data_IF_133884319375
#
_entry.id   IF_133884319375
#
_cell.length_a   1.000
_cell.length_b   1.000
_cell.length_c   1.000
_cell.angle_alpha   90.00
_cell.angle_beta   90.00
_cell.angle_gamma   90.00
#
_symmetry.space_group_name_H-M   'P 1'
#
loop_
_entity.id
_entity.type
_entity.pdbx_description
1 polymer ?
#
# COMPACT_ATOMS: atom_id res chain seq x y z
N UNK A 1 -21.96 -51.86 -6.57
CA UNK A 1 -21.53 -50.37 -6.87
C UNK A 1 -23.14 -49.99 -7.68
N UNK A 2 -23.62 -49.19 -7.48
CA UNK A 2 -25.23 -48.36 -7.78
C UNK A 2 -24.16 -47.96 -8.74
N UNK A 3 -25.16 -47.82 -10.36
CA UNK A 3 -25.21 -47.37 -10.92
C UNK A 3 -25.32 -45.56 -11.30
N UNK A 4 -25.11 -44.80 -12.43
CA UNK A 4 -25.05 -43.34 -12.16
C UNK A 4 -26.17 -43.28 -12.47
N UNK A 5 -27.03 -43.68 -12.96
CA UNK A 5 -28.58 -43.48 -13.39
C UNK A 5 -29.48 -43.35 -12.28
N UNK A 6 -29.01 -44.37 -11.07
CA UNK A 6 -30.09 -44.23 -9.77
C UNK A 6 -29.22 -43.18 -8.83
N UNK A 7 -28.02 -42.62 -8.76
CA UNK A 7 -27.73 -41.29 -8.89
C UNK A 7 -27.88 -40.04 -9.44
N UNK A 8 -28.52 -40.59 -10.27
CA UNK A 8 -29.66 -39.50 -11.11
C UNK A 8 -30.79 -39.17 -10.42
N UNK A 9 -31.19 -40.27 -10.16
CA UNK A 9 -32.85 -40.66 -10.17
C UNK A 9 -33.36 -39.70 -8.45
N UNK A 10 -31.55 -40.14 -7.74
CA UNK A 10 -31.66 -39.83 -6.03
C UNK A 10 -31.43 -38.33 -6.04
N UNK A 11 -31.33 -37.60 -7.12
CA UNK A 11 -30.98 -35.82 -7.15
C UNK A 11 -32.29 -35.58 -7.53
N UNK A 12 -33.43 -36.20 -8.05
CA UNK A 12 -34.58 -35.14 -8.67
C UNK A 12 -35.70 -36.06 -7.86
N UNK A 13 -35.36 -36.38 -6.61
CA UNK A 13 -36.79 -36.60 -5.44
C UNK A 13 -36.37 -35.08 -4.47
N UNK A 14 -35.51 -34.33 -4.71
CA UNK A 14 -35.62 -33.24 -3.39
C UNK A 14 -36.79 -32.28 -3.87
N UNK A 15 -37.47 -31.84 -3.50
CA UNK A 15 -38.88 -31.19 -3.68
C UNK A 15 -38.16 -30.03 -4.30
N UNK A 16 -38.79 -29.74 -5.62
CA UNK A 16 -38.13 -28.57 -6.55
C UNK A 16 -38.43 -27.01 -5.23
N UNK A 17 -37.22 -26.42 -5.37
CA UNK A 17 -37.11 -25.29 -4.08
C UNK A 17 -38.52 -24.52 -4.98
N UNK A 18 -39.21 -23.95 -3.99
CA UNK A 18 -40.59 -22.99 -4.05
C UNK A 18 -39.68 -22.03 -5.28
N UNK A 19 -39.83 -21.93 -6.57
CA UNK A 19 -39.36 -20.51 -6.63
C UNK A 19 -39.30 -19.39 -5.86
N UNK A 20 -38.32 -18.64 -5.59
CA UNK A 20 -38.02 -17.55 -4.62
C UNK A 20 -39.12 -16.60 -5.60
N UNK A 21 -40.29 -15.75 -4.66
CA UNK A 21 -40.80 -15.07 -5.69
C UNK A 21 -39.72 -13.96 -5.99
N UNK A 22 -40.12 -13.24 -7.35
CA UNK A 22 -39.69 -13.16 -8.29
C UNK A 22 -39.72 -11.43 -7.39
N UNK A 23 -38.39 -11.14 -6.83
CA UNK A 23 -38.36 -9.83 -6.02
C UNK A 23 -38.15 -8.71 -7.13
N UNK A 24 -38.83 -7.69 -7.13
CA UNK A 24 -38.59 -6.74 -7.93
C UNK A 24 -37.14 -6.22 -8.26
N UNK A 25 -36.58 -5.98 -7.02
CA UNK A 25 -35.24 -5.23 -6.65
C UNK A 25 -34.18 -6.15 -5.84
N UNK A 26 -32.90 -6.25 -5.60
CA UNK A 26 -32.08 -6.15 -4.54
C UNK A 26 -32.15 -5.42 -3.50
N UNK A 27 -31.50 -5.96 -1.90
CA UNK A 27 -31.96 -5.41 -0.86
C UNK A 27 -31.05 -4.32 -0.93
N UNK A 28 -31.27 -3.21 -0.50
CA UNK A 28 -30.55 -2.02 0.01
C UNK A 28 -30.51 -1.58 1.34
N UNK A 29 -29.67 -1.43 2.01
CA UNK A 29 -29.28 -0.82 3.37
C UNK A 29 -28.55 0.56 3.20
N UNK A 30 -29.05 1.62 4.06
CA UNK A 30 -28.23 2.38 4.11
C UNK A 30 -27.25 2.69 5.76
N UNK A 31 -26.96 3.05 5.92
CA UNK A 31 -26.19 4.02 7.26
C UNK A 31 -25.80 5.56 6.76
N UNK A 32 -25.72 6.33 8.00
CA UNK A 32 -25.32 7.25 7.86
C UNK A 32 -24.06 7.68 8.82
N UNK A 33 -23.17 7.74 8.72
CA UNK A 33 -21.85 8.29 9.25
C UNK A 33 -21.69 9.91 9.66
N UNK A 34 -22.06 10.48 10.47
CA UNK A 34 -21.54 12.23 10.41
C UNK A 34 -20.10 12.42 10.08
N UNK A 35 -19.43 13.07 8.94
CA UNK A 35 -18.47 13.57 9.21
C UNK A 35 -17.31 13.88 10.05
N UNK A 36 -17.95 14.14 11.19
CA UNK A 36 -17.18 14.34 12.72
C UNK A 36 -16.57 13.64 12.82
N UNK A 37 -17.05 12.18 12.54
CA UNK A 37 -16.51 10.84 13.43
C UNK A 37 -15.78 9.91 12.30
N UNK A 38 -15.31 10.95 10.83
CA UNK A 38 -14.33 9.96 9.83
C UNK A 38 -13.13 10.68 10.42
N UNK A 39 -13.29 12.33 10.21
CA UNK A 39 -12.16 13.28 10.69
C UNK A 39 -11.66 13.64 9.52
N UNK A 40 -11.56 14.80 9.03
CA UNK A 40 -10.74 15.80 8.40
C UNK A 40 -10.65 14.78 7.04
N UNK A 41 -11.47 14.52 6.36
CA UNK A 41 -11.56 13.93 4.82
C UNK A 41 -12.17 15.57 3.94
N UNK A 42 -13.07 16.23 4.76
CA UNK A 42 -13.73 17.49 4.51
C UNK A 42 -12.53 19.01 3.61
N UNK A 43 -11.53 18.08 4.50
CA UNK A 43 -10.35 19.30 4.15
C UNK A 43 -9.37 18.84 3.22
N UNK A 44 -9.49 17.11 2.97
CA UNK A 44 -8.52 16.30 1.78
C UNK A 44 -8.12 16.84 0.69
N UNK A 45 -7.06 17.53 0.07
CA UNK A 45 -6.96 18.26 -1.06
C UNK A 45 -6.43 17.27 -2.30
N UNK A 46 -6.43 17.76 -3.48
CA UNK A 46 -6.05 16.93 -4.30
C UNK A 46 -4.52 16.88 -4.52
N UNK A 47 -4.01 18.31 -4.00
CA UNK A 47 -2.57 18.19 -3.82
C UNK A 47 -1.94 17.12 -2.58
N UNK A 48 -2.83 16.83 -1.78
CA UNK A 48 -2.16 15.72 -0.38
C UNK A 48 -2.29 14.74 -1.33
N UNK A 49 -3.53 14.09 -1.99
CA UNK A 49 -3.67 12.75 -2.56
C UNK A 49 -2.44 12.66 -3.79
N UNK A 50 -1.87 13.42 -3.99
CA UNK A 50 -0.67 13.76 -5.26
C UNK A 50 0.35 13.36 -4.45
N UNK A 51 0.08 13.73 -3.18
CA UNK A 51 1.78 13.49 -2.28
C UNK A 51 1.15 11.86 -1.80
N UNK A 52 0.35 11.28 -1.78
CA UNK A 52 0.05 9.69 -1.92
C UNK A 52 0.21 8.86 -3.04
N UNK A 53 -0.10 9.21 -3.67
CA UNK A 53 -0.42 8.55 -5.22
C UNK A 53 0.07 9.79 -5.72
N UNK A 54 1.29 10.24 -6.68
CA UNK A 54 1.48 11.14 -7.46
C UNK A 54 0.84 10.71 -9.42
N UNK A 55 0.71 9.14 -9.24
CA UNK A 55 0.09 8.78 -10.66
C UNK A 55 -1.87 9.23 -10.72
N UNK A 56 -2.07 9.39 -9.67
CA UNK A 56 -3.46 10.15 -9.44
C UNK A 56 -3.65 11.08 -10.10
N UNK A 57 -4.32 10.83 -11.81
CA UNK A 57 -4.67 12.46 -12.23
C UNK A 57 -6.21 12.37 -12.29
N UNK A 58 -7.09 13.49 -12.23
CA UNK A 58 -8.32 13.74 -12.01
C UNK A 58 -8.11 15.50 -12.68
N UNK A 59 -9.43 16.01 -13.55
CA UNK A 59 -9.31 16.79 -14.16
C UNK A 59 -9.70 17.98 -13.10
N UNK A 60 -11.14 17.49 -12.06
CA UNK A 60 -11.04 18.15 -10.56
C UNK A 60 -11.09 17.01 -9.47
N UNK A 61 -11.61 18.32 -8.71
CA UNK A 61 -11.32 17.47 -6.77
C UNK A 61 -12.33 17.97 -6.20
N UNK A 62 -13.42 17.06 -6.09
CA UNK A 62 -14.41 17.31 -4.53
C UNK A 62 -14.33 15.74 -4.27
N UNK A 63 -14.54 16.53 -2.79
CA UNK A 63 -14.55 15.06 -2.07
C UNK A 63 -16.04 14.30 -2.17
N UNK A 64 -16.97 15.25 -2.45
CA UNK A 64 -17.91 14.66 -2.75
C UNK A 64 -18.52 13.75 -3.92
N UNK A 65 -17.40 13.63 -4.59
CA UNK A 65 -17.75 12.98 -5.73
C UNK A 65 -16.74 11.79 -6.30
N UNK A 66 -16.50 11.22 -4.60
CA UNK A 66 -15.75 10.39 -4.33
C UNK A 66 -16.71 9.12 -4.61
N UNK A 67 -16.47 7.81 -4.71
CA UNK A 67 -17.16 6.64 -4.39
C UNK A 67 -16.07 5.34 -3.80
N UNK A 68 -16.33 5.66 -2.80
CA UNK A 68 -15.90 4.44 -1.72
C UNK A 68 -16.43 3.15 -1.86
N UNK A 69 -15.22 2.18 -2.21
CA UNK A 69 -16.11 0.55 -2.67
C UNK A 69 -15.46 0.03 -2.18
N UNK A 70 -16.06 -1.49 -2.01
CA UNK A 70 -15.96 -2.66 -1.09
C UNK A 70 -16.80 -3.51 -1.81
N UNK A 71 -15.95 -4.65 -1.84
CA UNK A 71 -17.30 -5.64 -2.63
C UNK A 71 -16.95 -7.67 -1.65
N UNK A 72 -18.14 -8.29 -1.22
CA UNK A 72 -17.95 -9.61 -0.95
C UNK A 72 -18.02 -10.16 -1.95
N UNK A 73 -17.33 -11.54 -2.41
CA UNK A 73 -17.66 -11.66 -3.28
C UNK A 73 -18.08 -13.67 -2.71
N UNK A 74 -18.67 -14.15 -3.77
CA UNK A 74 -18.85 -15.78 -3.28
C UNK A 74 -17.44 -16.86 -3.47
N UNK A 75 -15.86 -15.82 -3.72
CA UNK A 75 -14.78 -16.92 -3.81
C UNK A 75 -13.56 -15.74 -4.12
N UNK A 76 -12.57 -16.32 -3.66
CA UNK A 76 -11.33 -15.54 -3.82
C UNK A 76 -10.49 -15.20 -4.77
N UNK A 77 -10.58 -16.32 -5.91
CA UNK A 77 -10.15 -16.46 -6.83
C UNK A 77 -10.76 -15.92 -8.14
N UNK A 78 -11.89 -15.13 -8.70
CA UNK A 78 -12.16 -14.40 -9.67
C UNK A 78 -12.32 -15.29 -10.79
N UNK A 79 -12.76 -16.63 -10.44
CA UNK A 79 -12.79 -17.70 -11.53
C UNK A 79 -14.76 -17.19 -12.52
N UNK A 80 -15.09 -18.10 -13.16
CA UNK A 80 -16.28 -17.19 -13.88
C UNK A 80 -17.38 -17.66 -13.25
N UNK A 81 -17.27 -18.09 -12.03
CA UNK A 81 -18.68 -18.16 -11.39
C UNK A 81 -18.63 -17.38 -9.73
N UNK A 82 -17.47 -16.44 -9.69
CA UNK A 82 -17.51 -15.47 -8.18
C UNK A 82 -18.00 -14.50 -8.75
N UNK A 83 -18.88 -13.99 -8.10
CA UNK A 83 -20.25 -12.82 -8.30
C UNK A 83 -19.75 -12.02 -7.16
N UNK A 84 -20.29 -10.70 -6.91
CA UNK A 84 -20.16 -10.05 -5.99
C UNK A 84 -21.58 -9.79 -5.05
N UNK A 85 -21.67 -10.50 -4.37
CA UNK A 85 -23.09 -10.45 -3.92
C UNK A 85 -23.42 -9.84 -2.78
N UNK A 86 -22.70 -8.55 -2.01
CA UNK A 86 -22.61 -7.52 -1.69
C UNK A 86 -21.73 -6.60 -1.95
N UNK A 87 -22.53 -5.50 -2.44
CA UNK A 87 -21.39 -3.97 -2.90
C UNK A 87 -21.30 -3.08 -1.88
N UNK A 88 -20.47 -2.67 -0.98
CA UNK A 88 -20.29 -1.51 -0.25
C UNK A 88 -20.30 -0.11 -1.01
N UNK A 89 -20.78 0.87 -0.97
CA UNK A 89 -21.00 2.16 -1.65
C UNK A 89 -21.02 2.85 -0.47
N UNK A 90 -19.49 3.55 -0.46
CA UNK A 90 -19.38 4.97 0.69
C UNK A 90 -19.29 6.51 -0.49
N UNK A 91 -20.21 7.38 0.31
CA UNK A 91 -19.98 8.63 -0.91
C UNK A 91 -20.56 9.46 0.53
N UNK A 92 -20.63 11.03 0.16
CA UNK A 92 -20.63 12.28 0.91
C UNK A 92 -21.79 13.31 0.42
N UNK A 93 -22.75 13.29 1.67
CA UNK A 93 -23.80 14.25 1.16
C UNK A 93 -23.77 15.16 1.92
N UNK A 94 -24.26 16.21 1.93
CA UNK A 94 -23.75 17.57 3.19
C UNK A 94 -23.08 17.23 4.30
N UNK A 95 -23.10 16.89 5.40
CA UNK A 95 -21.56 16.69 6.49
C UNK A 95 -21.90 14.96 6.59
N UNK A 96 -23.03 14.39 6.14
CA UNK A 96 -22.42 12.82 6.46
C UNK A 96 -21.78 11.65 5.31
N UNK A 97 -21.43 10.72 5.72
CA UNK A 97 -20.86 9.75 4.86
C UNK A 97 -21.69 8.60 4.83
N UNK A 98 -22.39 8.53 3.51
CA UNK A 98 -23.53 7.85 3.26
C UNK A 98 -23.00 6.35 2.62
N UNK A 99 -23.32 5.49 3.55
CA UNK A 99 -22.42 3.65 3.15
C UNK A 99 -24.06 3.54 3.27
N UNK A 100 -24.08 2.63 1.28
CA UNK A 100 -25.38 2.52 0.80
C UNK A 100 -24.38 0.58 0.24
N UNK A 101 -25.32 0.10 1.29
CA UNK A 101 -24.82 -1.59 0.42
C UNK A 101 -26.37 -2.19 -0.25
N UNK A 102 -25.49 -2.83 -1.51
CA UNK A 102 -26.57 -3.29 -2.26
C UNK A 102 -26.20 -4.42 -1.97
N UNK A 103 -27.46 -5.93 -1.99
CA UNK A 103 -26.84 -7.33 -1.37
C UNK A 103 -28.27 -7.83 -2.62
N UNK A 104 -27.35 -8.72 -3.08
CA UNK A 104 -28.25 -9.62 -4.04
C UNK A 104 -28.64 -11.24 -2.89
N UNK A 105 -29.77 -11.31 -2.73
CA UNK A 105 -30.17 -12.28 -2.10
C UNK A 105 -30.33 -13.54 -2.77
N UNK A 106 -30.58 -13.51 -4.01
CA UNK A 106 -30.36 -14.86 -5.07
C UNK A 106 -29.88 -14.68 -6.14
N UNK A 107 -28.95 -15.18 -6.65
CA UNK A 107 -28.29 -15.12 -7.92
C UNK A 107 -29.42 -14.42 -9.05
N UNK A 108 -30.40 -14.52 -9.13
CA UNK A 108 -31.38 -13.37 -9.92
C UNK A 108 -31.24 -11.78 -9.30
N UNK A 109 -30.67 -11.95 -8.79
CA UNK A 109 -31.02 -10.31 -8.24
C UNK A 109 -29.75 -9.89 -8.84
N UNK A 110 -28.78 -10.51 -9.52
CA UNK A 110 -27.34 -9.66 -9.85
C UNK A 110 -27.66 -8.64 -10.61
N UNK A 111 -28.40 -8.82 -11.84
CA UNK A 111 -28.37 -7.35 -12.75
C UNK A 111 -28.94 -6.54 -12.14
N UNK A 112 -29.93 -6.76 -10.64
CA UNK A 112 -30.64 -5.59 -10.19
C UNK A 112 -29.67 -4.79 -9.73
N UNK A 113 -29.10 -5.30 -8.95
CA UNK A 113 -27.42 -4.81 -7.87
C UNK A 113 -26.75 -4.11 -9.18
N UNK A 114 -25.86 -4.97 -10.19
CA UNK A 114 -25.29 -4.37 -11.24
C UNK A 114 -26.03 -2.90 -11.76
N UNK A 115 -27.36 -2.44 -12.05
CA UNK A 115 -28.04 -1.72 -12.47
C UNK A 115 -28.43 -0.53 -11.97
N UNK A 116 -28.31 -0.73 -10.45
CA UNK A 116 -28.10 -0.09 -9.29
C UNK A 116 -26.63 0.70 -9.25
N UNK A 117 -26.02 0.03 -9.52
CA UNK A 117 -24.73 0.18 -8.83
C UNK A 117 -24.07 1.37 -9.90
N UNK A 118 -24.54 0.77 -11.51
CA UNK A 118 -24.12 2.10 -12.85
C UNK A 118 -24.53 3.06 -12.47
N UNK A 119 -26.84 3.08 -12.49
CA UNK A 119 -27.09 3.89 -12.40
C UNK A 119 -26.72 5.04 -11.37
N UNK A 120 -25.81 4.56 -10.33
CA UNK A 120 -24.80 5.28 -9.57
C UNK A 120 -23.84 6.49 -10.05
N UNK A 121 -23.01 5.57 -10.67
CA UNK A 121 -21.56 5.82 -11.15
C UNK A 121 -21.45 7.60 -12.13
N UNK A 122 -22.50 7.74 -13.14
CA UNK A 122 -22.44 9.42 -13.40
C UNK A 122 -22.47 10.34 -12.42
N UNK A 123 -22.48 9.93 -10.93
CA UNK A 123 -22.27 11.02 -9.96
C UNK A 123 -21.27 11.39 -9.84
N UNK A 124 -20.24 10.40 -9.60
CA UNK A 124 -18.76 10.28 -9.17
C UNK A 124 -17.29 10.34 -10.66
N UNK A 125 -16.50 11.14 -9.89
CA UNK A 125 -15.39 11.49 -10.86
C UNK A 125 -14.02 10.50 -10.60
N UNK A 126 -14.12 9.92 -9.28
CA UNK A 126 -12.84 8.69 -8.75
C UNK A 126 -13.62 7.96 -8.06
N UNK A 127 -12.92 6.70 -8.07
CA UNK A 127 -12.97 5.22 -7.31
C UNK A 127 -12.31 5.42 -6.22
N UNK A 128 -12.17 5.37 -4.68
CA UNK A 128 -11.68 4.82 -3.64
C UNK A 128 -11.63 3.43 -3.14
N UNK A 129 -10.54 2.91 -3.02
CA UNK A 129 -10.91 1.18 -3.05
C UNK A 129 -9.40 1.11 -1.82
N UNK A 130 -9.69 -0.22 -1.38
CA UNK A 130 -8.48 -0.91 -0.70
C UNK A 130 -8.31 -2.40 -1.89
N UNK A 131 -7.05 -2.26 -2.44
CA UNK A 131 -6.83 -3.38 -3.45
C UNK A 131 -7.86 -3.52 -4.80
N UNK A 132 -9.05 -2.88 -4.90
CA UNK A 132 -9.68 -2.71 -6.06
C UNK A 132 -9.67 -2.53 -7.13
N UNK A 133 -8.35 -2.21 -7.34
CA UNK A 133 -7.78 -1.83 -9.02
C UNK A 133 -7.44 -3.46 -8.97
N UNK A 134 -7.24 -4.52 -8.51
CA UNK A 134 -6.67 -5.82 -9.20
C UNK A 134 -7.78 -6.81 -8.61
N UNK A 135 -8.93 -6.20 -8.02
CA UNK A 135 -10.18 -7.47 -7.57
C UNK A 135 -11.30 -7.25 -7.83
N UNK A 136 -12.25 -5.78 -7.04
CA UNK A 136 -13.29 -5.32 -7.04
C UNK A 136 -13.79 -5.36 -8.38
N UNK A 137 -12.68 -3.77 -8.96
CA UNK A 137 -12.98 -3.26 -9.85
C UNK A 137 -13.64 -4.31 -11.18
N UNK A 138 -11.95 -5.13 -11.62
CA UNK A 138 -12.02 -6.67 -12.39
C UNK A 138 -12.96 -6.96 -12.45
N UNK A 139 -13.55 -7.28 -11.60
CA UNK A 139 -15.01 -8.32 -10.79
C UNK A 139 -16.15 -7.74 -11.45
N UNK A 140 -16.33 -6.73 -10.98
CA UNK A 140 -17.73 -6.05 -11.59
C UNK A 140 -17.52 -5.48 -12.70
N UNK A 141 -16.54 -5.40 -13.62
CA UNK A 141 -16.54 -4.96 -15.10
C UNK A 141 -17.05 -6.50 -15.85
N UNK A 142 -16.43 -7.89 -14.99
CA UNK A 142 -16.49 -8.88 -15.96
C UNK A 142 -18.38 -9.27 -15.69
N UNK A 143 -18.52 -9.05 -14.89
CA UNK A 143 -20.25 -9.62 -14.18
C UNK A 143 -20.78 -8.39 -15.21
N UNK A 144 -20.37 -7.13 -14.98
CA UNK A 144 -21.71 -6.19 -16.00
C UNK A 144 -21.68 -6.54 -17.13
N UNK A 145 -20.12 -7.22 -18.14
CA UNK A 145 -19.99 -7.53 -19.15
C UNK A 145 -20.65 -8.70 -19.67
N UNK A 146 -21.04 -9.52 -18.94
CA UNK A 146 -21.55 -10.67 -18.77
C UNK A 146 -23.40 -10.53 -19.08
N UNK A 147 -23.85 -9.80 -18.10
CA UNK A 147 -24.98 -9.13 -18.49
C UNK A 147 -24.99 -7.87 -19.31
N UNK A 148 -24.39 -8.12 -20.40
CA UNK A 148 -24.48 -6.65 -21.30
C UNK A 148 -25.02 -5.55 -21.13
N UNK A 149 -24.22 -5.24 -20.12
CA UNK A 149 -24.07 -3.62 -19.47
C UNK A 149 -22.79 -2.84 -19.01
N UNK A 150 -21.68 -3.74 -19.67
CA UNK A 150 -20.56 -2.81 -20.05
C UNK A 150 -20.62 -1.61 -20.69
N UNK A 151 -21.38 -1.41 -21.20
CA UNK A 151 -21.55 0.23 -21.84
C UNK A 151 -22.38 1.08 -20.81
N UNK A 152 -22.67 0.48 -19.68
CA UNK A 152 -23.13 1.61 -18.52
C UNK A 152 -21.90 1.75 -17.40
N UNK A 153 -21.02 1.00 -17.85
CA UNK A 153 -19.56 1.28 -16.57
C UNK A 153 -18.87 1.98 -17.10
N UNK A 154 -18.38 3.23 -15.87
CA UNK A 154 -17.38 4.30 -16.06
C UNK A 154 -15.63 4.01 -15.85
N UNK A 155 -15.11 4.15 -16.76
CA UNK A 155 -13.67 4.26 -16.26
C UNK A 155 -13.29 5.39 -15.56
N UNK A 156 -13.21 5.98 -14.52
CA UNK A 156 -12.82 6.56 -13.04
C UNK A 156 -11.26 6.79 -12.87
N UNK A 157 -10.88 7.74 -12.82
CA UNK A 157 -9.89 7.65 -11.40
C UNK A 157 -9.67 7.30 -10.31
N UNK A 158 -8.84 6.19 -10.38
CA UNK A 158 -8.65 5.15 -9.25
C UNK A 158 -7.31 5.29 -7.97
N UNK A 159 -8.11 5.44 -6.87
CA UNK A 159 -6.94 5.69 -5.91
C UNK A 159 -7.35 4.46 -4.83
N UNK A 160 -6.51 3.42 -5.33
CA UNK A 160 -5.90 2.09 -4.52
C UNK A 160 -5.29 2.42 -3.30
N UNK A 161 -6.07 2.34 -1.94
CA UNK A 161 -5.10 2.68 -0.22
C UNK A 161 -4.22 1.74 -0.77
N UNK A 162 -4.38 0.18 -0.61
CA UNK A 162 -3.63 -0.44 -0.58
C UNK A 162 -2.17 -0.31 -0.93
N UNK A 163 -1.68 0.17 -1.86
CA UNK A 163 -0.22 0.80 -2.36
C UNK A 163 0.47 1.88 -1.66
N UNK A 164 -0.49 2.49 -1.21
CA UNK A 164 0.63 3.54 -0.25
C UNK A 164 0.46 3.37 1.30
N UNK A 165 -0.41 2.27 1.56
CA UNK A 165 -0.61 2.00 2.88
C UNK A 165 0.80 0.87 3.38
N UNK A 166 0.85 0.43 2.36
CA UNK A 166 2.28 -0.65 1.78
C UNK A 166 3.32 0.18 1.86
N UNK A 167 3.43 1.39 1.08
CA UNK A 167 4.53 2.31 1.33
C UNK A 167 5.01 2.59 1.99
N UNK A 168 4.14 3.24 3.37
CA UNK A 168 4.40 3.94 4.53
C UNK A 168 4.44 2.56 5.87
N UNK A 169 3.44 1.65 6.04
CA UNK A 169 3.47 1.36 7.00
C UNK A 169 3.69 -0.48 7.24
N UNK A 170 4.24 -0.86 6.05
CA UNK A 170 5.05 -2.26 5.62
C UNK A 170 5.98 -2.96 6.73
N UNK A 171 7.02 -1.19 6.42
CA UNK A 171 7.98 -2.08 7.09
C UNK A 171 7.94 -2.00 8.08
N UNK A 172 6.97 -1.65 9.27
CA UNK A 172 6.64 -1.70 10.67
C UNK A 172 5.60 -3.01 10.94
N UNK A 173 5.08 -3.09 9.98
CA UNK A 173 3.91 -4.20 10.20
C UNK A 173 3.69 -5.32 9.84
N UNK A 174 4.88 -5.66 8.76
CA UNK A 174 5.29 -6.98 7.78
C UNK A 174 3.86 -7.24 6.79
N UNK A 175 2.94 -6.73 7.51
CA UNK A 175 1.84 -6.88 6.09
C UNK A 175 0.68 -5.95 6.45
N UNK A 176 -0.09 -5.31 5.66
CA UNK A 176 -1.04 -4.47 5.83
C UNK A 176 -2.59 -4.90 4.92
N UNK A 177 -2.87 -5.84 5.16
CA UNK A 177 -4.52 -5.94 5.35
C UNK A 177 -5.28 -4.74 5.99
N UNK A 178 -6.50 -4.37 5.55
CA UNK A 178 -7.41 -3.04 6.16
C UNK A 178 -7.43 -3.22 7.72
N UNK A 179 -7.89 -4.86 8.05
CA UNK A 179 -8.02 -5.21 9.44
C UNK A 179 -6.87 -4.54 10.69
N UNK A 180 -5.87 -4.50 9.86
CA UNK A 180 -4.37 -4.55 10.53
C UNK A 180 -3.68 -2.67 11.17
N UNK A 181 -4.58 -2.23 9.54
CA UNK A 181 -3.94 -1.17 9.70
C UNK A 181 -5.35 -0.02 10.36
N UNK A 182 -6.70 -0.51 10.35
CA UNK A 182 -7.71 0.24 11.51
C UNK A 182 -7.03 -0.16 12.64
N UNK A 183 -6.56 -1.14 13.18
CA UNK A 183 -6.08 -1.41 14.91
C UNK A 183 -4.89 -0.56 14.95
N UNK A 184 -3.54 -0.85 13.76
CA UNK A 184 -2.42 -0.26 14.25
C UNK A 184 -2.22 0.78 13.49
N UNK A 185 -2.91 1.35 13.10
CA UNK A 185 -2.83 2.89 12.24
C UNK A 185 -4.36 4.00 13.22
N UNK A 186 -5.33 3.30 12.81
CA UNK A 186 -6.78 4.37 13.00
C UNK A 186 -6.78 4.51 14.39
N UNK A 187 -6.20 3.22 15.28
CA UNK A 187 -6.97 3.02 16.67
C UNK A 187 -8.13 2.50 16.99
N UNK A 188 -8.93 1.68 15.48
CA UNK A 188 -10.25 1.56 15.89
C UNK A 188 -10.14 -0.05 15.61
N UNK A 189 -9.80 -1.25 16.69
CA UNK A 189 -9.80 -2.34 16.26
C UNK A 189 -10.83 -3.10 16.22
N UNK A 190 -11.16 -3.80 15.78
CA UNK A 190 -12.59 -4.37 15.50
C UNK A 190 -12.75 -5.61 16.15
N UNK A 191 -13.52 -5.28 17.65
CA UNK A 191 -14.08 -6.63 18.24
C UNK A 191 -14.62 -7.47 17.92
N UNK A 192 -15.18 -8.27 17.82
CA UNK A 192 -15.87 -9.53 17.31
C UNK A 192 -16.10 -9.35 15.90
N UNK A 193 -14.60 -9.23 15.19
CA UNK A 193 -14.63 -9.24 13.38
C UNK A 193 -15.12 -10.53 12.80
N UNK A 194 -15.90 -11.17 12.11
CA UNK A 194 -16.34 -12.10 11.19
C UNK A 194 -14.89 -12.18 10.07
N UNK A 195 -14.38 -13.02 10.22
CA UNK A 195 -12.56 -13.19 9.36
C UNK A 195 -13.50 -13.74 7.80
N UNK A 196 -13.02 -12.50 7.12
CA UNK A 196 -13.02 -12.18 6.00
C UNK A 196 -13.50 -13.98 4.94
N UNK A 197 -12.78 -15.09 5.61
CA UNK A 197 -12.31 -16.42 4.93
C UNK A 197 -13.82 -16.31 4.84
N UNK A 198 -14.99 -16.72 6.03
CA UNK A 198 -15.62 -17.09 6.76
C UNK A 198 -16.87 -16.47 5.70
N UNK A 199 -17.01 -15.30 5.01
CA UNK A 199 -17.87 -14.44 4.30
C UNK A 199 -18.65 -14.96 3.52
N UNK A 200 -17.94 -15.78 2.50
CA UNK A 200 -18.56 -16.28 1.72
C UNK A 200 -19.60 -18.16 1.97
N UNK A 201 -19.06 -18.23 3.09
CA UNK A 201 -20.00 -19.53 3.51
C UNK A 201 -20.97 -19.48 4.42
N UNK A 202 -20.55 -17.86 4.86
CA UNK A 202 -22.27 -16.92 5.62
C UNK A 202 -23.10 -16.90 4.72
N UNK A 203 -22.97 -16.22 3.09
CA UNK A 203 -23.38 -16.09 2.19
C UNK A 203 -24.54 -17.52 1.61
N UNK A 204 -23.47 -18.56 1.58
CA UNK A 204 -23.85 -19.68 1.18
C UNK A 204 -25.00 -20.67 2.01
N UNK A 205 -24.55 -20.42 3.12
CA UNK A 205 -25.83 -20.93 4.14
C UNK A 205 -26.91 -20.16 4.18
N UNK A 206 -26.63 -18.65 4.23
CA UNK A 206 -28.42 -17.89 3.73
C UNK A 206 -28.72 -18.66 2.62
N UNK A 207 -28.24 -18.72 1.45
CA UNK A 207 -28.84 -19.09 0.29
C UNK A 207 -29.80 -20.41 0.54
N UNK A 208 -29.32 -21.83 1.68
CA UNK A 208 -30.18 -22.89 1.88
C UNK A 208 -31.26 -22.38 3.16
N UNK A 209 -30.69 -21.66 4.28
CA UNK A 209 -31.79 -21.64 5.45
C UNK A 209 -32.59 -20.12 5.16
N UNK A 210 -32.35 -19.20 4.52
CA UNK A 210 -32.92 -17.93 4.45
C UNK A 210 -33.50 -17.32 5.45
N UNK A 211 -31.97 -17.69 6.67
CA UNK A 211 -31.90 -16.69 7.87
C UNK A 211 -30.76 -15.90 7.48
N UNK A 212 -31.73 -14.66 7.83
CA UNK A 212 -31.07 -13.77 7.28
C UNK A 212 -30.05 -12.92 8.02
N UNK A 213 -30.12 -13.60 9.37
CA UNK A 213 -29.03 -13.19 10.80
C UNK A 213 -27.76 -13.23 10.47
N UNK A 214 -27.15 -14.47 9.26
CA UNK A 214 -26.08 -15.05 9.23
C UNK A 214 -25.53 -13.82 8.29
N UNK A 215 -26.42 -12.51 7.67
CA UNK A 215 -25.79 -11.78 6.62
C UNK A 215 -25.57 -10.09 7.43
N UNK A 216 -26.13 -10.19 8.51
CA UNK A 216 -25.87 -8.82 9.48
C UNK A 216 -24.49 -9.13 9.96
N UNK A 217 -24.09 -9.87 9.92
CA UNK A 217 -22.63 -9.33 10.38
C UNK A 217 -21.30 -9.42 8.95
N UNK A 218 -21.81 -10.06 7.78
CA UNK A 218 -21.09 -9.52 6.53
C UNK A 218 -21.58 -7.91 6.31
N UNK A 219 -22.55 -7.53 6.17
CA UNK A 219 -23.50 -6.45 6.27
C UNK A 219 -22.27 -5.07 7.00
N UNK A 220 -22.61 -5.51 8.55
CA UNK A 220 -21.68 -4.88 9.29
C UNK A 220 -20.08 -4.84 9.32
N UNK A 221 -19.48 -5.56 8.25
CA UNK A 221 -18.20 -5.46 8.44
C UNK A 221 -17.99 -4.75 6.94
N UNK A 222 -18.96 -5.01 5.56
CA UNK A 222 -18.86 -4.16 4.81
C UNK A 222 -18.68 -2.71 4.97
N UNK A 223 -19.75 -2.79 6.05
CA UNK A 223 -20.35 -1.01 6.08
C UNK A 223 -18.72 -0.60 7.04
N UNK A 224 -18.41 -1.23 7.92
CA UNK A 224 -16.83 -0.42 8.55
C UNK A 224 -15.30 -0.52 7.47
N UNK A 225 -15.83 -1.77 6.47
CA UNK A 225 -14.69 -1.29 5.94
C UNK A 225 -14.71 0.05 5.00
N UNK A 226 -15.99 0.08 4.29
CA UNK A 226 -16.24 1.62 3.69
C UNK A 226 -15.88 2.29 4.50
N UNK A 227 -16.03 2.59 5.92
CA UNK A 227 -16.25 3.70 6.76
C UNK A 227 -14.15 3.85 6.90
N UNK A 228 -14.01 2.99 6.80
CA UNK A 228 -12.24 2.63 6.84
C UNK A 228 -11.58 3.24 5.78
N UNK A 229 -12.40 2.83 4.50
CA UNK A 229 -11.44 3.57 3.28
C UNK A 229 -11.19 5.17 3.56
N UNK A 230 -12.69 5.86 4.11
CA UNK A 230 -12.44 6.99 4.16
C UNK A 230 -11.68 7.85 5.25
N UNK A 231 -11.57 6.67 6.46
CA UNK A 231 -10.70 7.42 7.41
C UNK A 231 -9.02 7.27 7.12
N UNK A 232 -9.01 5.79 6.69
CA UNK A 232 -7.13 5.77 6.14
C UNK A 232 -6.96 6.47 4.77
N UNK A 233 -7.67 7.07 3.62
CA UNK A 233 -7.37 7.93 2.78
C UNK A 233 -7.16 9.52 3.57
N UNK A 234 -7.85 9.82 4.63
CA UNK A 234 -7.13 11.21 5.35
C UNK A 234 -5.95 10.94 6.44
N UNK A 235 -6.24 9.46 6.53
CA UNK A 235 -4.56 9.49 7.55
C UNK A 235 -3.33 9.34 6.82
N UNK A 236 -3.67 9.09 5.19
CA UNK A 236 -2.51 8.77 4.59
C UNK A 236 -2.04 10.23 4.34
N UNK A 237 -3.03 11.09 3.94
CA UNK A 237 -2.46 12.47 3.21
C UNK A 237 -2.05 12.70 4.99
N UNK A 238 -2.18 13.05 5.96
CA UNK A 238 -2.10 13.52 7.33
C UNK A 238 -0.31 13.00 7.89
N UNK A 239 -0.38 12.12 7.31
CA UNK A 239 1.50 11.18 7.27
C UNK A 239 2.19 11.84 6.29
N UNK A 240 1.50 12.18 5.04
CA UNK A 240 2.34 12.77 3.77
C UNK A 240 2.48 14.41 4.33
N UNK A 241 1.52 15.12 4.88
CA UNK A 241 1.78 16.13 5.17
C UNK A 241 2.73 16.86 6.22
N UNK A 242 2.71 15.72 7.53
CA UNK A 242 3.94 15.97 8.48
C UNK A 242 4.69 14.60 8.51
N UNK A 243 5.56 13.84 7.82
CA UNK A 243 5.80 12.84 7.84
C UNK A 243 6.89 13.23 8.88
N UNK A 244 7.88 13.69 9.08
CA UNK A 244 8.46 14.05 10.48
C UNK A 244 7.90 13.70 11.68
N UNK A 245 6.70 14.02 11.85
CA UNK A 245 5.84 14.15 12.98
C UNK A 245 5.08 12.34 13.44
N UNK A 246 5.41 11.98 12.84
CA UNK A 246 4.88 10.12 13.05
C UNK A 246 5.56 9.73 14.19
N UNK A 247 5.15 8.80 15.24
CA UNK A 247 5.58 7.98 16.18
C UNK A 247 6.50 7.42 15.97
N UNK A 248 6.37 6.44 15.06
CA UNK A 248 7.39 5.30 14.45
C UNK A 248 8.10 5.73 13.66
N UNK A 249 9.94 5.25 13.84
CA UNK A 249 10.77 5.83 13.26
C UNK A 249 10.71 5.09 11.75
N UNK A 250 10.34 3.65 11.48
CA UNK A 250 9.50 2.96 10.17
C UNK A 250 8.90 4.01 9.50
N UNK A 251 7.89 4.51 9.83
CA UNK A 251 6.88 5.34 9.46
C UNK A 251 7.30 6.63 8.51
N UNK A 252 8.43 7.22 9.59
CA UNK A 252 8.75 8.39 9.08
C UNK A 252 9.74 7.67 8.04
N UNK A 253 11.27 7.10 8.18
CA UNK A 253 12.01 6.65 7.07
C UNK A 253 11.05 6.03 5.63
N UNK A 254 9.88 5.24 5.85
CA UNK A 254 9.35 4.91 4.58
C UNK A 254 8.51 5.97 4.13
N UNK A 255 8.05 7.31 4.67
CA UNK A 255 7.53 8.40 4.36
C UNK A 255 8.52 8.91 3.52
N UNK A 256 10.01 9.17 4.38
CA UNK A 256 10.80 10.01 3.53
C UNK A 256 11.02 9.08 2.06
N UNK A 257 11.47 8.01 1.73
CA UNK A 257 11.58 6.80 0.92
C UNK A 257 10.17 7.55 -0.39
N UNK A 258 9.24 7.31 0.36
CA UNK A 258 8.18 7.54 -0.80
C UNK A 258 8.08 9.23 -1.34
N UNK A 259 8.56 10.17 -0.04
CA UNK A 259 8.84 11.59 -1.10
C UNK A 259 10.11 11.60 -1.92
N UNK A 260 11.35 11.14 -1.30
CA UNK A 260 12.08 10.84 -2.44
C UNK A 260 12.06 10.74 -3.86
N UNK A 261 11.38 9.23 -3.38
CA UNK A 261 10.63 8.76 -5.39
C UNK A 261 9.88 9.63 -6.17
N UNK A 262 8.92 10.45 -5.10
CA UNK A 262 8.45 11.65 -6.10
C UNK A 262 8.61 13.22 -6.14
N UNK A 263 9.78 13.26 -5.76
CA UNK A 263 11.04 14.16 -5.84
C UNK A 263 11.02 14.92 -5.18
N UNK A 264 10.25 15.15 -3.90
CA UNK A 264 10.24 15.85 -2.32
C UNK A 264 11.93 15.57 -1.80
N UNK A 265 13.06 15.76 -2.29
CA UNK A 265 13.75 15.40 -1.74
C UNK A 265 14.63 15.97 -0.94
N UNK A 266 14.04 17.38 -0.34
CA UNK A 266 14.65 18.19 0.92
C UNK A 266 13.74 17.73 2.31
N UNK A 267 12.22 17.06 1.82
CA UNK A 267 11.07 16.91 2.88
C UNK A 267 11.80 14.85 3.45
N UNK A 268 12.30 14.55 2.42
CA UNK A 268 12.45 13.03 2.40
C UNK A 268 14.22 13.37 3.04
N UNK A 269 14.80 14.34 2.71
CA UNK A 269 16.07 14.93 3.60
C UNK A 269 15.70 14.76 5.34
N UNK A 270 14.53 15.91 5.29
CA UNK A 270 14.04 15.85 6.80
C UNK A 270 13.90 14.71 7.72
N UNK A 271 13.30 13.53 7.03
CA UNK A 271 12.52 12.18 7.47
C UNK A 271 13.56 11.23 7.81
N UNK A 272 14.63 11.37 6.79
CA UNK A 272 16.45 10.62 7.04
C UNK A 272 17.02 11.27 8.17
N UNK A 273 17.06 13.06 8.38
CA UNK A 273 17.53 12.96 9.29
C UNK A 273 16.33 12.52 11.12
N UNK A 274 15.67 12.49 10.62
CA UNK A 274 14.88 12.30 12.33
C UNK A 274 14.69 10.78 12.42
N UNK A 275 14.85 10.07 11.73
CA UNK A 275 15.02 8.04 11.19
C UNK A 275 16.76 8.15 11.59
N UNK A 276 17.62 8.92 11.45
CA UNK A 276 18.95 8.70 11.68
C UNK A 276 19.56 8.79 12.98
N UNK A 277 18.86 8.94 14.06
CA UNK A 277 18.78 8.96 15.49
C UNK A 277 18.12 7.41 16.25
N UNK A 278 16.88 6.75 15.33
CA UNK A 278 16.55 5.53 15.85
C UNK A 278 16.92 4.23 15.49
N UNK A 279 16.34 3.31 15.67
CA UNK A 279 16.49 1.62 15.22
C UNK A 279 16.91 1.81 13.58
N UNK A 280 17.05 3.03 13.08
CA UNK A 280 16.81 2.79 11.19
C UNK A 280 17.72 3.53 10.72
N UNK A 281 18.81 3.80 12.19
CA UNK A 281 19.98 4.66 11.82
C UNK A 281 21.13 4.81 10.30
N UNK A 282 21.59 3.09 10.56
CA UNK A 282 22.22 2.77 9.18
C UNK A 282 22.06 3.16 8.15
N UNK A 283 20.78 2.84 8.02
CA UNK A 283 19.62 2.93 6.95
C UNK A 283 19.28 4.14 6.24
N UNK A 284 19.19 5.07 7.24
CA UNK A 284 18.68 6.59 7.24
C UNK A 284 20.18 7.37 6.53
N UNK A 285 21.03 6.62 7.28
CA UNK A 285 22.39 7.71 6.78
C UNK A 285 22.80 7.23 5.38
N UNK A 286 22.68 6.50 5.24
CA UNK A 286 22.96 6.08 3.75
C UNK A 286 22.28 6.36 2.67
N UNK A 287 21.02 6.96 3.36
CA UNK A 287 19.93 7.20 2.28
C UNK A 287 20.41 8.57 2.20
N UNK A 288 20.68 9.15 2.92
CA UNK A 288 21.05 10.58 3.18
C UNK A 288 22.79 11.24 2.21
N UNK A 289 23.55 10.07 2.74
CA UNK A 289 25.19 10.43 1.73
C UNK A 289 24.75 10.24 0.55
N UNK A 290 23.81 8.87 -0.07
CA UNK A 290 23.47 8.96 -1.39
C UNK A 290 22.60 10.22 -1.84
N UNK A 291 21.54 10.63 -1.04
CA UNK A 291 21.09 12.14 -1.24
C UNK A 291 21.92 13.52 -1.67
N UNK A 292 22.73 13.48 -0.57
CA UNK A 292 23.65 14.71 -1.05
C UNK A 292 25.11 14.53 -1.76
N UNK A 293 24.99 13.20 -2.38
CA UNK A 293 25.80 12.85 -3.26
C UNK A 293 25.27 13.54 -4.69
N UNK A 294 24.20 13.16 -4.29
CA UNK A 294 23.61 13.11 -5.82
C UNK A 294 23.03 14.70 -6.26
N UNK A 295 22.50 15.69 -5.32
CA UNK A 295 23.29 16.89 -5.37
C UNK A 295 24.58 17.31 -5.48
N UNK A 296 25.78 16.58 -5.51
CA UNK A 296 27.13 17.74 -5.46
C UNK A 296 27.40 17.47 -3.59
N UNK A 297 26.71 17.86 -2.67
CA UNK A 297 26.94 18.28 -1.22
C UNK A 297 28.00 17.48 -0.60
N UNK A 298 29.33 16.99 -1.14
CA UNK A 298 30.00 16.46 -0.37
C UNK A 298 30.73 16.72 1.22
N UNK A 299 30.44 17.88 1.47
CA UNK A 299 31.01 18.16 2.86
C UNK A 299 29.48 17.34 3.57
N UNK A 300 28.71 17.22 3.07
CA UNK A 300 27.90 16.30 3.86
C UNK A 300 27.26 15.15 3.73
N UNK A 301 28.26 14.73 2.75
CA UNK A 301 27.97 13.20 2.30
C UNK A 301 29.59 12.56 3.70
N UNK A 302 30.82 13.87 3.66
CA UNK A 302 31.95 13.40 4.14
C UNK A 302 31.21 12.99 5.50
N UNK A 303 30.37 14.26 6.25
CA UNK A 303 29.32 14.45 7.49
C UNK A 303 28.41 13.03 8.32
N UNK A 304 28.06 12.19 7.14
CA UNK A 304 27.16 11.49 7.46
C UNK A 304 28.33 9.73 7.10
N UNK A 305 29.30 9.93 6.26
CA UNK A 305 30.03 8.35 6.58
C UNK A 305 30.70 8.71 7.53
N UNK A 306 31.16 9.53 8.25
CA UNK A 306 32.44 10.12 9.70
C UNK A 306 31.47 9.20 10.33
N UNK A 307 30.23 9.55 10.43
CA UNK A 307 29.04 9.62 11.22
C UNK A 307 28.57 7.85 11.98
N UNK A 308 28.83 7.47 10.47
CA UNK A 308 28.49 6.35 10.35
C UNK A 308 29.67 5.06 10.88
N UNK A 309 31.11 5.50 10.25
CA UNK A 309 32.28 4.82 10.73
C UNK A 309 32.45 4.98 12.33
N UNK A 310 32.22 6.19 13.13
CA UNK A 310 32.36 6.50 14.59
C UNK A 310 31.50 5.41 15.15
N UNK A 311 29.63 4.97 14.48
CA UNK A 311 28.88 3.93 14.94
C UNK A 311 29.29 2.53 14.58
N UNK A 312 29.99 2.64 13.88
CA UNK A 312 30.23 0.68 13.29
C UNK A 312 29.17 0.37 12.38
N UNK A 313 27.88 1.38 12.08
CA UNK A 313 27.29 1.65 10.87
C UNK A 313 27.58 1.91 9.72
N UNK A 314 27.12 1.18 8.98
CA UNK A 314 26.96 1.39 7.06
C UNK A 314 27.78 0.38 6.51
N UNK A 315 28.27 -0.56 6.95
CA UNK A 315 29.05 -1.36 6.74
C UNK A 315 30.32 -0.97 5.85
N UNK A 316 30.67 -1.60 4.32
CA UNK A 316 31.86 -1.01 3.53
C UNK A 316 31.31 0.62 3.64
N UNK A 317 30.29 1.08 3.13
CA UNK A 317 29.57 1.90 1.95
C UNK A 317 30.22 3.40 2.74
N UNK A 318 30.10 4.01 4.14
CA UNK A 318 30.90 5.29 4.14
C UNK A 318 32.58 5.14 4.24
N UNK A 319 33.15 4.10 4.60
CA UNK A 319 34.52 4.19 3.96
C UNK A 319 35.28 4.25 2.28
N UNK A 320 33.64 3.23 1.70
CA UNK A 320 34.12 3.62 -0.08
C UNK A 320 34.14 4.61 -0.54
N UNK A 321 33.12 5.71 0.31
CA UNK A 321 32.59 7.02 -0.16
C UNK A 321 33.61 7.63 0.44
N UNK A 322 33.95 7.79 1.63
CA UNK A 322 35.51 8.49 1.82
C UNK A 322 36.39 8.03 0.88
N UNK A 323 36.84 7.09 0.46
CA UNK A 323 37.72 7.04 -0.56
C UNK A 323 37.53 7.80 -1.56
N UNK A 324 36.73 8.05 -2.25
CA UNK A 324 36.04 8.37 -3.73
C UNK A 324 36.32 9.64 -3.26
N UNK A 325 35.58 10.51 -2.10
CA UNK A 325 35.67 11.79 -2.18
C UNK A 325 37.37 12.58 -1.70
N UNK A 326 38.22 11.42 -0.66
CA UNK A 326 39.94 11.96 -0.96
C UNK A 326 40.43 11.83 -2.31
N UNK A 327 40.26 10.55 -3.04
CA UNK A 327 40.88 10.54 -4.43
C UNK A 327 39.83 11.31 -5.34
N UNK A 328 39.13 11.53 -5.76
CA UNK A 328 38.98 12.49 -6.48
C UNK A 328 38.64 13.81 -6.29
N UNK A 329 38.18 14.28 -5.02
CA UNK A 329 38.27 15.56 -5.03
C UNK A 329 39.03 16.69 -3.90
N UNK A 330 39.53 15.86 -3.15
CA UNK A 330 40.79 16.48 -2.13
C UNK A 330 41.91 15.52 -3.23
N UNK A 331 42.42 15.27 -4.05
CA UNK A 331 43.14 14.83 -4.66
C UNK A 331 44.24 14.40 -3.75
N UNK A 332 43.97 13.22 -2.40
CA UNK A 332 44.61 12.70 -1.80
C UNK A 332 44.71 11.29 -1.59
N UNK A 333 45.91 10.91 -2.23
CA UNK A 333 45.38 9.41 -2.54
C UNK A 333 46.17 8.37 -1.37
N UNK A 334 46.74 9.17 -0.38
CA UNK A 334 47.12 8.10 0.76
C UNK A 334 46.11 8.28 2.13
N UNK A 335 45.08 9.48 1.87
CA UNK A 335 43.96 9.20 3.09
C UNK A 335 42.99 8.22 1.89
N UNK A 336 42.83 8.19 0.88
CA UNK A 336 42.22 7.07 -0.25
C UNK A 336 42.43 6.12 -0.08
N UNK A 337 43.59 5.32 0.33
CA UNK A 337 44.38 4.32 0.72
C UNK A 337 43.77 4.05 1.97
N UNK A 338 44.03 4.97 3.13
CA UNK A 338 43.63 4.71 4.43
C UNK A 338 42.25 3.85 4.73
N UNK A 339 41.17 4.74 4.09
CA UNK A 339 39.50 4.49 3.93
C UNK A 339 39.98 2.97 3.01
N UNK A 340 40.29 3.10 2.04
CA UNK A 340 39.93 1.83 1.43
C UNK A 340 40.55 0.35 2.26
N UNK A 341 41.82 0.80 3.04
CA UNK A 341 42.61 -0.06 3.84
C UNK A 341 41.19 -0.43 5.08
N UNK A 342 40.47 0.47 5.65
CA UNK A 342 39.74 0.31 6.55
C UNK A 342 38.45 -0.22 6.12
N UNK A 343 37.98 -0.20 5.15
CA UNK A 343 36.97 -0.99 4.36
C UNK A 343 37.02 -2.71 4.11
N UNK A 344 38.70 -2.33 3.62
CA UNK A 344 38.53 -4.46 3.88
C UNK A 344 38.83 -4.57 5.48
N UNK A 345 39.55 -4.14 6.39
CA UNK A 345 39.66 -4.54 7.52
C UNK A 345 37.87 -4.78 8.10
N UNK A 346 37.29 -3.85 7.60
CA UNK A 346 35.50 -4.49 8.20
C UNK A 346 35.33 -5.49 7.87
N UNK A 347 35.66 -5.70 6.56
CA UNK A 347 34.82 -7.16 5.84
C UNK A 347 36.05 -8.41 6.35
N UNK A 348 37.17 -7.98 6.15
CA UNK A 348 38.01 -9.17 7.39
C UNK A 348 37.47 -9.58 8.47
N UNK A 349 37.01 -8.16 9.33
CA UNK A 349 36.12 -8.49 10.93
C UNK A 349 34.74 -9.32 11.05
N UNK A 350 34.11 -9.19 9.70
CA UNK A 350 33.01 -9.43 9.68
C UNK A 350 32.34 -10.95 10.37
N UNK A 351 31.86 -11.59 10.59
CA UNK A 351 31.82 -12.90 11.37
C UNK A 351 31.28 -13.65 10.48
N UNK A 352 31.80 -15.40 10.35
CA UNK A 352 31.34 -16.28 9.66
C UNK A 352 30.42 -16.27 9.08
N UNK A 353 29.26 -16.19 9.77
CA UNK A 353 27.77 -16.70 8.96
C UNK A 353 27.72 -15.43 8.78
N UNK A 354 28.08 -14.19 8.20
CA UNK A 354 27.82 -12.51 7.16
C UNK A 354 28.27 -13.35 6.31
N UNK A 355 27.99 -13.51 5.15
CA UNK A 355 28.42 -13.48 3.81
C UNK A 355 29.13 -12.50 3.26
N UNK A 356 30.52 -13.09 2.58
CA UNK A 356 31.38 -12.07 2.53
C UNK A 356 31.40 -11.92 0.70
N UNK A 357 30.53 -10.30 0.70
CA UNK A 357 30.46 -10.07 -0.54
C UNK A 357 32.19 -10.12 -1.15
N UNK A 358 32.65 -10.96 -2.05
CA UNK A 358 33.53 -11.43 -3.29
C UNK A 358 33.96 -10.24 -3.98
N UNK A 359 32.56 -9.84 -4.58
CA UNK A 359 32.54 -8.90 -5.48
C UNK A 359 33.27 -7.72 -4.65
N UNK A 360 32.55 -6.86 -3.65
CA UNK A 360 33.40 -6.24 -2.45
C UNK A 360 34.69 -6.14 -2.47
N UNK A 361 35.03 -7.51 -1.86
CA UNK A 361 36.87 -7.28 -1.57
C UNK A 361 37.65 -7.22 -3.20
N UNK A 362 37.06 -7.74 -3.83
CA UNK A 362 37.95 -7.33 -5.51
C UNK A 362 37.84 -6.35 -6.44
N UNK A 363 36.57 -5.25 -5.73
CA UNK A 363 36.75 -3.96 -6.06
C UNK A 363 37.36 -3.33 -4.95
N UNK A 364 37.56 -3.58 -3.80
CA UNK A 364 38.58 -2.57 -2.95
C UNK A 364 39.88 -2.71 -3.07
N UNK A 365 40.17 -4.29 -3.42
CA UNK A 365 41.64 -4.56 -3.72
C UNK A 365 41.98 -3.89 -4.97
N UNK A 366 41.54 -3.82 -6.25
CA UNK A 366 41.76 -3.32 -7.26
C UNK A 366 42.00 -1.70 -7.34
N UNK A 367 41.36 -0.95 -6.30
CA UNK A 367 41.30 0.45 -5.95
C UNK A 367 42.69 0.60 -5.01
N UNK A 368 43.15 -0.38 -4.14
CA UNK A 368 44.10 -0.45 -3.40
C UNK A 368 45.56 -0.40 -4.60
N UNK A 369 45.74 -1.51 -5.56
CA UNK A 369 46.57 -1.42 -6.57
C UNK A 369 46.47 0.10 -6.85
N UNK A 370 45.13 0.48 -7.38
CA UNK A 370 45.33 2.00 -8.01
C UNK A 370 46.11 2.69 -7.73
N UNK A 371 45.61 3.26 -6.25
CA UNK A 371 45.75 3.92 -5.30
C UNK A 371 47.50 3.46 -4.47
N UNK A 372 47.75 2.79 -4.46
CA UNK A 372 49.50 2.56 -5.18
C UNK A 372 50.33 2.59 -5.73
N UNK A 373 50.07 2.63 -7.18
CA UNK A 373 50.24 2.91 -8.03
C UNK A 373 50.49 4.95 -8.25
N UNK A 374 49.71 5.50 -7.71
CA UNK A 374 49.37 7.03 -7.81
C UNK A 374 50.21 7.15 -6.98
N UNK A 375 50.39 6.66 -5.47
CA UNK A 375 51.61 6.84 -4.52
C UNK A 375 53.28 6.64 -5.08
N UNK A 376 53.11 5.76 -5.53
CA UNK A 376 54.90 5.38 -6.45
C UNK A 376 54.81 6.07 -7.84
N UNK A 377 54.20 6.86 -8.39
CA UNK A 377 54.13 7.45 -9.75
C UNK A 377 55.16 8.55 -9.10
N UNK A 378 56.42 8.82 -9.87
CA UNK A 378 56.98 10.46 -9.51
C UNK A 378 55.84 11.39 -10.13
N UNK A 379 55.56 12.67 -9.38
CA UNK A 379 54.91 13.61 -9.50
C UNK A 379 55.81 14.21 -10.74
N UNK A 380 55.20 13.83 -11.86
CA UNK A 380 55.50 15.45 -12.72
C UNK A 380 54.61 16.40 -13.25
N UNK A 381 55.01 17.02 -12.14
CA UNK A 381 54.04 18.12 -12.34
C UNK A 381 54.93 19.19 -11.32
N UNK A 382 56.05 19.37 -11.77
CA UNK A 382 56.85 20.99 -11.64
C UNK A 382 58.28 20.55 -13.10
N UNK A 383 57.45 21.66 -14.25
CA UNK A 383 57.94 21.49 -15.39
C UNK A 383 57.23 22.70 -15.89
#
# INVERSE_FOLDING_TARGET
MRGLRERLNAISSAPARPAARAQDDCFVRETRVPLREIGGIERTTIAQVRRVDPTFSADGWDIRRLLFLDTETTGLSGGAGTVAFLLGLGFIEGDELIIRQLLMRDYPEEPLLLERFASLLPRFDAYVTFNGKSFDLPLLLSRMTMHRMRARYRELPHLDLLHPARRIWKLRLGRCPLSMLEEAVLGEGREDDLPGALVPERYFSYLKTHDFSLLEDVLRHNMLDIRSLAVLLTRLCQVMDAPEQQTFCEDVFSAGRALERFGYVEEARRCYHVASTGALSERARVCLATSYRRAGDFARVQRECLEMIARGEGGVFPYVEMAKICEHRLRDPARAMRYTLSAMEYLASLPPWKERDPQAMEALEHRRRRLHGKMTKPNDREG
#
